data_IF_759853274889
#
_entry.id   IF_759853274889
#
_cell.length_a   1.000
_cell.length_b   1.000
_cell.length_c   1.000
_cell.angle_alpha   90.00
_cell.angle_beta   90.00
_cell.angle_gamma   90.00
#
_symmetry.space_group_name_H-M   'P 1'
#
loop_
_entity.id
_entity.type
_entity.pdbx_description
1 polymer ?
#
# COMPACT_ATOMS: atom_id res chain seq x y z
N UNK A 1 2.54 -3.68 18.33
CA UNK A 1 1.66 -3.88 17.59
C UNK A 1 1.05 -5.03 16.77
N UNK A 2 0.05 -5.49 16.41
CA UNK A 2 -0.36 -6.46 15.07
C UNK A 2 0.85 -6.61 14.30
N UNK A 3 1.82 -7.50 13.72
CA UNK A 3 2.51 -7.33 12.60
C UNK A 3 1.33 -6.71 11.35
N UNK A 4 2.14 -5.76 10.35
CA UNK A 4 1.14 -5.74 9.31
C UNK A 4 0.89 -6.76 8.35
N UNK A 5 0.20 -7.17 7.91
CA UNK A 5 -0.32 -7.42 6.32
C UNK A 5 -0.87 -6.90 5.46
N UNK A 6 -0.59 -7.50 4.44
CA UNK A 6 -1.02 -6.81 3.23
C UNK A 6 -2.65 -7.53 3.05
N UNK A 7 -3.72 -6.59 3.04
CA UNK A 7 -5.30 -6.80 3.02
C UNK A 7 -4.96 -6.76 1.30
N UNK A 8 -4.57 -5.61 0.40
CA UNK A 8 -4.74 -5.50 -0.29
C UNK A 8 -3.83 -5.32 -1.71
N UNK A 9 -3.25 -4.65 -3.16
CA UNK A 9 -2.43 -4.07 -3.25
C UNK A 9 -3.16 -3.30 -5.28
N UNK A 10 -3.11 -2.32 -5.18
CA UNK A 10 -3.31 -1.91 -6.39
C UNK A 10 -2.33 -1.10 -7.35
N UNK A 11 -2.41 -1.32 -8.88
CA UNK A 11 -1.65 -0.37 -9.69
C UNK A 11 -2.30 0.79 -10.64
N UNK A 12 -1.55 1.67 -10.66
CA UNK A 12 -2.26 2.84 -11.32
C UNK A 12 -1.32 3.53 -11.72
N UNK A 13 -0.83 3.52 -13.25
CA UNK A 13 0.35 3.33 -13.79
C UNK A 13 0.16 4.92 -14.52
N UNK A 14 -0.49 5.26 -14.33
CA UNK A 14 -0.62 7.05 -14.63
C UNK A 14 -0.47 8.26 -14.19
N UNK A 15 0.23 7.68 -12.67
CA UNK A 15 0.42 8.45 -11.40
C UNK A 15 1.78 8.14 -10.59
N UNK A 16 2.41 9.60 -10.33
CA UNK A 16 3.70 8.79 -9.24
C UNK A 16 3.79 8.15 -8.26
N UNK A 17 2.61 8.00 -7.38
CA UNK A 17 1.89 7.24 -6.62
C UNK A 17 1.92 5.71 -6.90
N UNK A 18 2.05 5.15 -7.97
CA UNK A 18 2.13 3.95 -8.95
C UNK A 18 1.25 3.03 -7.79
N UNK A 19 1.73 2.25 -6.86
CA UNK A 19 1.63 1.44 -6.23
C UNK A 19 0.54 1.95 -4.59
N UNK A 20 -0.51 1.45 -4.66
CA UNK A 20 -1.08 1.78 -3.38
C UNK A 20 -1.33 0.37 -2.62
N UNK A 21 -0.45 -0.05 -1.31
CA UNK A 21 -0.91 -1.44 -0.61
C UNK A 21 -1.23 -1.14 0.64
N UNK A 22 -2.20 -1.73 1.24
CA UNK A 22 -3.46 -1.37 1.79
C UNK A 22 -3.06 -2.73 3.11
N UNK A 23 -2.76 -2.28 4.30
CA UNK A 23 -2.56 -3.06 5.32
C UNK A 23 -3.85 -3.83 6.24
N UNK A 24 -4.10 -4.72 6.78
CA UNK A 24 -5.31 -4.98 7.60
C UNK A 24 -5.20 -4.48 8.59
N UNK A 25 -4.67 -3.43 9.11
CA UNK A 25 -5.17 -2.66 10.45
C UNK A 25 -6.75 -1.25 9.77
N UNK A 26 -7.31 -1.47 10.57
CA UNK A 26 -8.67 -0.43 10.03
C UNK A 26 -8.58 0.94 11.12
N UNK A 27 -8.27 1.89 10.11
CA UNK A 27 -8.97 3.11 11.37
C UNK A 27 -10.47 3.44 12.16
N UNK A 28 -10.48 3.21 13.09
CA UNK A 28 -11.65 3.02 13.97
C UNK A 28 -12.30 4.48 13.83
N UNK A 29 -11.89 5.64 13.44
CA UNK A 29 -12.79 6.56 13.71
C UNK A 29 -12.94 7.67 11.93
N UNK A 30 -13.74 6.30 11.18
CA UNK A 30 -14.33 6.80 10.21
C UNK A 30 -15.70 5.61 10.10
N UNK A 31 -16.71 6.24 9.35
CA UNK A 31 -17.85 5.28 9.25
C UNK A 31 -18.21 4.83 8.01
N UNK A 32 -17.02 5.06 7.08
CA UNK A 32 -16.34 3.88 5.98
C UNK A 32 -15.29 3.27 6.71
N UNK A 33 -14.78 2.18 6.09
CA UNK A 33 -13.52 1.57 6.39
C UNK A 33 -12.68 1.71 5.74
N UNK A 34 -11.80 2.63 6.50
CA UNK A 34 -10.28 2.89 6.33
C UNK A 34 -8.95 2.32 6.56
N UNK A 35 -7.91 1.78 5.78
CA UNK A 35 -7.10 1.33 6.15
C UNK A 35 -5.69 2.00 5.69
N UNK A 36 -4.35 2.06 6.81
CA UNK A 36 -3.19 2.17 6.84
C UNK A 36 -2.82 1.56 5.56
N UNK A 37 -2.18 2.47 4.37
CA UNK A 37 -1.29 2.26 3.45
C UNK A 37 -0.23 2.31 3.25
N UNK A 38 0.83 1.75 1.93
CA UNK A 38 1.06 2.23 1.92
C UNK A 38 1.35 2.76 -0.15
N UNK A 39 2.26 4.45 -0.17
CA UNK A 39 1.79 4.87 -1.48
C UNK A 39 3.01 4.87 -2.00
N UNK A 40 3.90 4.04 -3.13
CA UNK A 40 4.72 4.05 -3.53
C UNK A 40 5.03 4.13 -4.83
N UNK A 41 5.89 4.81 -5.79
CA UNK A 41 6.19 4.63 -7.02
C UNK A 41 7.01 3.75 -7.65
N UNK A 42 7.60 3.45 -8.73
CA UNK A 42 8.23 2.53 -9.45
C UNK A 42 9.49 2.26 -8.32
N UNK A 43 10.14 3.53 -8.13
CA UNK A 43 11.40 3.43 -7.31
C UNK A 43 10.95 4.26 -5.95
N UNK A 44 10.94 3.49 -4.63
CA UNK A 44 10.24 3.70 -3.24
C UNK A 44 11.57 4.95 -2.63
N UNK A 45 12.47 4.67 -3.36
CA UNK A 45 13.81 5.38 -2.87
C UNK A 45 13.68 7.10 -3.26
N UNK A 46 12.56 7.30 -4.25
CA UNK A 46 12.25 8.57 -4.86
C UNK A 46 10.69 9.25 -4.62
N UNK A 47 10.04 8.34 -4.18
CA UNK A 47 8.77 8.75 -3.67
C UNK A 47 8.25 7.64 -2.60
N UNK A 48 7.98 7.30 -1.87
CA UNK A 48 7.02 6.69 -0.26
C UNK A 48 6.46 7.34 0.74
N UNK A 49 5.22 7.23 0.95
CA UNK A 49 4.26 8.12 1.54
C UNK A 49 3.18 6.88 2.34
N UNK A 50 3.06 6.82 3.92
CA UNK A 50 2.51 6.35 4.64
C UNK A 50 1.33 7.29 4.74
N UNK A 51 -0.20 6.55 4.83
CA UNK A 51 -1.42 7.17 3.98
C UNK A 51 -2.37 6.38 5.22
N UNK A 52 -3.66 6.52 5.11
CA UNK A 52 -4.54 6.19 5.38
C UNK A 52 -5.78 6.31 4.14
N UNK A 53 -6.63 4.81 3.47
CA UNK A 53 -7.63 5.28 2.33
C UNK A 53 -8.23 4.21 2.58
N UNK A 54 -9.45 4.45 1.20
CA UNK A 54 -10.20 2.90 1.04
C UNK A 54 -9.93 2.04 -0.11
N UNK A 55 -10.51 1.23 0.20
CA UNK A 55 -10.33 -0.28 -0.51
C UNK A 55 -11.10 -0.24 -1.72
N UNK A 56 -11.09 0.47 -3.11
CA UNK A 56 -11.86 0.34 -4.05
C UNK A 56 -11.44 0.34 -5.60
N UNK A 57 -12.17 0.55 -6.59
CA UNK A 57 -11.83 0.72 -7.86
C UNK A 57 -11.24 1.72 -8.60
N UNK A 58 -11.45 2.90 -7.38
CA UNK A 58 -10.90 4.35 -7.59
C UNK A 58 -9.65 3.67 -7.74
N UNK A 59 -8.73 2.64 -6.92
CA UNK A 59 -7.26 2.87 -6.82
C UNK A 59 -6.45 2.10 -7.99
N UNK A 60 -7.62 1.78 -9.05
CA UNK A 60 -6.73 0.90 -9.78
C UNK A 60 -6.58 -0.17 -10.36
N UNK A 61 -5.77 -1.08 -11.00
CA UNK A 61 -6.15 -2.65 -10.91
C UNK A 61 -5.57 -3.27 -9.46
N UNK A 62 -6.14 -4.16 -9.40
CA UNK A 62 -5.81 -4.94 -8.26
C UNK A 62 -4.40 -5.44 -8.85
N UNK A 63 -3.45 -5.64 -8.32
CA UNK A 63 -2.37 -6.74 -8.72
C UNK A 63 -1.74 -7.86 -6.72
N UNK A 64 -1.18 -8.39 -7.76
CA UNK A 64 -0.43 -9.53 -6.25
C UNK A 64 0.77 -8.51 -6.15
N UNK A 65 1.59 -9.17 -5.12
CA UNK A 65 2.56 -9.04 -4.16
C UNK A 65 4.01 -9.24 -5.26
N UNK A 66 3.72 -10.63 -5.72
CA UNK A 66 4.54 -10.76 -6.69
C UNK A 66 4.63 -9.99 -8.05
N UNK A 67 3.29 -9.16 -8.84
CA UNK A 67 3.48 -8.34 -9.41
C UNK A 67 4.47 -6.81 -9.53
N UNK A 68 4.76 -6.49 -8.16
CA UNK A 68 5.02 -5.87 -7.82
C UNK A 68 7.01 -5.26 -8.16
N UNK A 69 7.36 -4.58 -8.50
CA UNK A 69 9.05 -4.10 -9.08
C UNK A 69 9.61 -4.77 -7.40
N UNK A 70 10.63 -5.47 -7.57
CA UNK A 70 11.47 -6.16 -6.34
C UNK A 70 12.23 -5.37 -5.55
N UNK A 71 12.27 -3.73 -6.35
CA UNK A 71 12.61 -2.71 -5.44
C UNK A 71 11.82 -2.28 -4.21
N UNK A 72 10.33 -2.03 -5.09
CA UNK A 72 8.70 -2.36 -3.94
C UNK A 72 8.60 -2.97 -3.69
N UNK A 73 8.71 -4.78 -3.59
CA UNK A 73 8.65 -5.56 -2.64
C UNK A 73 9.22 -5.62 -1.44
N UNK A 74 10.95 -4.70 -1.44
CA UNK A 74 11.80 -5.06 -0.45
C UNK A 74 10.96 -3.60 0.58
N UNK A 75 11.08 -2.93 -0.03
CA UNK A 75 10.64 -1.51 0.63
C UNK A 75 9.17 -2.20 1.74
N UNK A 76 7.96 -2.76 0.79
CA UNK A 76 6.97 -3.41 1.50
C UNK A 76 7.15 -4.60 2.66
N UNK A 77 8.42 -5.27 2.36
CA UNK A 77 8.34 -6.33 3.56
C UNK A 77 8.90 -5.79 4.50
N UNK A 78 10.29 -4.34 4.51
CA UNK A 78 10.91 -3.63 5.03
C UNK A 78 9.52 -2.64 6.16
N UNK A 79 8.71 -2.22 5.86
CA UNK A 79 7.31 -1.84 6.52
C UNK A 79 6.72 -2.68 7.50
N UNK A 80 6.50 -4.25 6.97
CA UNK A 80 5.84 -4.99 7.50
C UNK A 80 6.38 -5.17 8.52
N UNK A 81 7.87 -5.55 8.42
CA UNK A 81 8.59 -5.99 9.73
C UNK A 81 9.41 -4.93 10.77
N UNK A 82 8.91 -3.06 10.38
CA UNK A 82 9.18 -2.25 11.35
C UNK A 82 8.56 -2.39 12.68
N UNK A 83 9.36 -2.44 14.17
CA UNK A 83 8.25 -2.28 15.11
C UNK A 83 7.97 -1.32 15.38
#
# INVERSE_FOLDING_TARGET
MPKLKIKAIYDKPDIIDRYTIYYNTQCQNYDIPMFDCLCVGNNPAVFCQHSIGQIGKHNGKKIKFENLPEIVQQAVKQDMTAE
#
